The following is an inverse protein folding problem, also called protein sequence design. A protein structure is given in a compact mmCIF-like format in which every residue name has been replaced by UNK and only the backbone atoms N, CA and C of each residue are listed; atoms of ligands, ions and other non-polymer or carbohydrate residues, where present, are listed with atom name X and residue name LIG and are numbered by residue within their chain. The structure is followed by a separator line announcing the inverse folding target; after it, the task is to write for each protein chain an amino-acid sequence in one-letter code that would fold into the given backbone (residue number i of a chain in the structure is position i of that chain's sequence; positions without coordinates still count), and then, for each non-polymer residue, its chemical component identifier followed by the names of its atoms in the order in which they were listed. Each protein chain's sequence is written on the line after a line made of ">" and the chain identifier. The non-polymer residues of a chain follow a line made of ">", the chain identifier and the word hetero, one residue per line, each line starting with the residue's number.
data_IF_080929978944
#
_entry.id   IF_080929978944
#
_cell.length_a   1.000
_cell.length_b   1.000
_cell.length_c   1.000
_cell.angle_alpha   90.00
_cell.angle_beta   90.00
_cell.angle_gamma   90.00
#
_symmetry.space_group_name_H-M   'P 1'
#
loop_
_entity.id
_entity.type
_entity.pdbx_description
1 polymer ?
#
# COMPACT_ATOMS: atom_id res chain seq x y z
N UNK A 1 -49.56 47.50 64.18
CA UNK A 1 -48.69 48.45 64.14
C UNK A 1 -47.39 48.02 64.14
N UNK A 2 -46.91 47.16 62.91
CA UNK A 2 -46.89 46.99 62.02
C UNK A 2 -45.85 46.27 61.38
N UNK A 3 -45.86 45.38 60.37
CA UNK A 3 -44.79 44.33 60.28
C UNK A 3 -43.82 44.82 59.31
N UNK A 4 -42.12 44.62 59.20
CA UNK A 4 -41.45 45.15 58.05
C UNK A 4 -41.81 44.30 57.36
N UNK A 5 -41.83 44.09 55.72
CA UNK A 5 -42.20 43.31 54.62
C UNK A 5 -40.68 42.99 53.95
N UNK A 6 -40.56 41.49 53.43
CA UNK A 6 -39.73 41.41 52.64
C UNK A 6 -38.60 42.05 52.22
N UNK A 7 -37.78 41.34 51.55
CA UNK A 7 -36.52 41.22 50.21
C UNK A 7 -36.35 39.70 50.24
N UNK A 8 -37.29 38.84 49.44
CA UNK A 8 -36.61 37.78 48.75
C UNK A 8 -35.84 37.97 47.65
N UNK A 9 -34.65 37.78 47.44
CA UNK A 9 -33.79 38.03 46.62
C UNK A 9 -34.05 36.86 45.12
N UNK A 10 -35.09 37.24 44.24
CA UNK A 10 -35.12 36.28 42.90
C UNK A 10 -33.31 36.90 42.25
N UNK A 11 -32.98 35.16 41.95
CA UNK A 11 -32.23 35.27 41.32
C UNK A 11 -33.07 35.07 39.45
N UNK A 12 -33.09 36.16 38.82
CA UNK A 12 -33.34 35.94 37.84
C UNK A 12 -32.61 35.55 36.80
N UNK A 13 -32.13 34.35 36.01
CA UNK A 13 -31.54 34.14 34.98
C UNK A 13 -32.13 34.63 33.53
N UNK A 14 -31.00 36.08 33.42
CA UNK A 14 -31.52 36.03 32.35
C UNK A 14 -31.00 35.40 31.04
N UNK A 15 -31.56 34.80 29.99
CA UNK A 15 -31.08 34.35 28.78
C UNK A 15 -30.60 35.53 27.55
N UNK A 16 -29.65 35.78 27.42
CA UNK A 16 -29.21 36.26 26.57
C UNK A 16 -29.36 36.31 25.22
N UNK A 17 -29.98 36.94 24.29
CA UNK A 17 -30.24 36.35 23.32
C UNK A 17 -29.09 36.25 22.11
N UNK A 18 -28.75 34.69 21.95
CA UNK A 18 -27.51 35.12 20.70
C UNK A 18 -27.55 35.80 19.82
N UNK A 19 -26.81 36.32 19.17
CA UNK A 19 -27.07 37.05 18.07
C UNK A 19 -26.59 36.32 16.74
N UNK A 20 -27.66 36.69 16.00
CA UNK A 20 -27.85 35.22 14.84
C UNK A 20 -26.36 35.77 14.22
N UNK A 21 -25.73 36.59 13.98
CA UNK A 21 -24.24 36.31 13.52
C UNK A 21 -23.16 35.23 14.77
N UNK A 22 -23.65 35.18 15.72
CA UNK A 22 -23.05 34.63 16.53
C UNK A 22 -23.01 32.74 16.21
N UNK A 23 -24.62 32.86 15.70
CA UNK A 23 -25.27 31.36 15.15
C UNK A 23 -24.18 31.18 14.22
N UNK A 24 -23.88 32.38 12.84
CA UNK A 24 -23.55 32.10 11.81
C UNK A 24 -22.30 31.64 11.98
N UNK A 25 -21.36 32.69 12.53
CA UNK A 25 -19.93 32.26 13.12
C UNK A 25 -19.95 30.94 13.42
N UNK A 26 -20.18 30.31 14.46
CA UNK A 26 -20.35 28.94 15.35
C UNK A 26 -20.57 27.97 13.55
N UNK A 27 -21.30 28.26 13.23
CA UNK A 27 -21.63 27.22 11.71
C UNK A 27 -20.69 27.39 10.56
N UNK A 28 -20.25 28.47 10.49
CA UNK A 28 -18.90 28.79 9.56
C UNK A 28 -17.43 27.87 10.34
N UNK A 29 -17.62 28.26 11.46
CA UNK A 29 -16.61 27.03 12.37
C UNK A 29 -16.71 25.75 12.09
N UNK A 30 -17.75 25.41 12.16
CA UNK A 30 -18.41 23.97 12.32
C UNK A 30 -17.80 23.50 10.48
N UNK A 31 -18.33 24.51 9.57
CA UNK A 31 -18.08 23.73 8.18
C UNK A 31 -16.47 23.55 7.90
N UNK A 32 -15.98 24.86 8.73
CA UNK A 32 -14.61 24.81 8.41
C UNK A 32 -14.07 23.67 9.33
N UNK A 33 -14.03 23.26 10.25
CA UNK A 33 -13.43 22.07 11.09
C UNK A 33 -13.93 20.32 10.07
N UNK A 34 -15.21 20.60 9.58
CA UNK A 34 -15.53 19.46 8.68
C UNK A 34 -14.96 19.54 7.14
N UNK A 35 -14.37 20.78 6.63
CA UNK A 35 -13.60 20.62 5.18
C UNK A 35 -11.99 19.90 6.10
N UNK A 36 -11.83 20.39 6.87
CA UNK A 36 -10.09 20.29 7.50
C UNK A 36 -10.25 19.03 7.82
N UNK A 37 -11.07 18.33 8.60
CA UNK A 37 -11.19 17.04 8.79
C UNK A 37 -11.04 15.74 7.74
N UNK A 38 -11.52 16.29 6.76
CA UNK A 38 -11.77 15.43 5.21
C UNK A 38 -10.19 15.37 4.42
N UNK A 39 -9.12 16.01 5.68
CA UNK A 39 -7.98 16.02 4.62
C UNK A 39 -6.46 14.56 4.77
N UNK A 40 -7.39 14.19 5.96
CA UNK A 40 -6.30 13.04 6.63
C UNK A 40 -7.08 11.66 6.18
N UNK A 41 -6.68 11.14 4.53
CA UNK A 41 -7.05 9.96 4.19
C UNK A 41 -5.94 9.57 3.38
N UNK A 42 -4.52 10.37 3.74
CA UNK A 42 -3.26 8.93 3.36
C UNK A 42 -3.21 7.79 3.71
N UNK A 43 -3.54 7.59 2.31
CA UNK A 43 -3.52 5.87 2.05
C UNK A 43 -1.89 6.16 1.54
N UNK A 44 -1.07 5.54 2.56
CA UNK A 44 0.42 5.20 2.59
C UNK A 44 1.08 4.30 1.71
N UNK A 45 0.70 3.14 1.25
CA UNK A 45 0.90 2.69 -0.16
C UNK A 45 0.08 3.01 -1.82
N UNK A 46 1.18 2.70 -2.68
CA UNK A 46 0.03 3.16 -3.81
C UNK A 46 -0.69 2.07 -4.15
N UNK A 47 -1.71 2.28 -5.13
CA UNK A 47 -3.10 1.53 -5.57
C UNK A 47 -2.48 0.98 -6.42
N UNK A 48 -2.88 -0.21 -6.41
CA UNK A 48 -2.37 -1.49 -7.26
C UNK A 48 -2.61 -1.43 -9.12
N UNK A 49 -3.82 -0.34 -9.07
CA UNK A 49 -3.57 0.36 -10.07
C UNK A 49 -3.13 1.99 -10.82
N UNK A 50 -2.21 2.19 -9.42
CA UNK A 50 -1.57 3.61 -9.82
C UNK A 50 -0.70 3.24 -10.77
N UNK A 51 -0.98 4.68 -11.62
CA UNK A 51 0.04 4.30 -13.39
C UNK A 51 1.50 4.57 -13.16
N UNK A 52 1.73 5.51 -11.96
CA UNK A 52 3.26 5.51 -11.79
C UNK A 52 4.32 4.58 -11.26
N UNK A 53 2.96 4.20 -10.65
CA UNK A 53 3.78 2.52 -9.25
C UNK A 53 3.69 1.84 -10.08
N UNK A 54 2.82 1.20 -11.32
CA UNK A 54 2.64 -0.20 -12.45
C UNK A 54 4.14 0.49 -13.33
N UNK A 55 4.36 1.56 -13.93
CA UNK A 55 5.53 2.22 -14.53
C UNK A 55 6.81 1.46 -14.35
N UNK A 56 6.75 2.20 -13.05
CA UNK A 56 8.19 1.86 -12.06
C UNK A 56 8.37 0.69 -11.74
N UNK A 57 7.52 0.44 -11.26
CA UNK A 57 7.26 -1.59 -11.26
C UNK A 57 7.79 -2.00 -12.23
N UNK A 58 7.43 -2.10 -13.46
CA UNK A 58 7.29 -3.21 -15.34
C UNK A 58 8.73 -2.61 -15.31
N UNK A 59 9.46 -1.07 -15.71
CA UNK A 59 10.51 -0.65 -16.04
C UNK A 59 11.38 -1.13 -15.11
N UNK A 60 11.70 -1.02 -13.79
CA UNK A 60 12.94 -1.89 -13.28
C UNK A 60 13.19 -3.10 -13.19
N UNK A 61 12.19 -4.00 -13.12
CA UNK A 61 11.82 -5.11 -13.77
C UNK A 61 13.15 -5.05 -14.84
N UNK A 62 12.39 -5.29 -16.01
CA UNK A 62 12.66 -5.11 -17.62
C UNK A 62 14.04 -4.73 -17.61
N UNK A 63 14.27 -3.46 -16.75
CA UNK A 63 16.02 -3.12 -16.96
C UNK A 63 17.00 -3.87 -15.91
N UNK A 64 16.63 -4.43 -15.35
CA UNK A 64 17.11 -5.48 -14.30
C UNK A 64 17.32 -6.60 -15.05
N UNK A 65 16.07 -7.57 -15.92
CA UNK A 65 16.20 -8.66 -16.36
C UNK A 65 17.16 -8.19 -17.63
N UNK A 66 17.27 -7.36 -18.10
CA UNK A 66 18.35 -6.61 -19.14
C UNK A 66 19.90 -6.57 -19.20
N UNK A 67 19.86 -6.58 -17.67
CA UNK A 67 21.32 -6.41 -16.86
C UNK A 67 22.16 -7.64 -16.57
N UNK A 68 21.48 -8.78 -16.40
CA UNK A 68 22.11 -10.13 -16.35
C UNK A 68 23.35 -10.50 -16.46
N UNK A 69 24.36 -10.93 -16.10
CA UNK A 69 25.38 -11.69 -15.85
C UNK A 69 25.50 -12.71 -15.65
N UNK A 70 25.70 -13.81 -16.35
CA UNK A 70 25.86 -14.00 -17.87
C UNK A 70 24.94 -13.46 -18.58
N UNK A 71 24.62 -13.19 -20.05
CA UNK A 71 23.85 -11.95 -20.64
C UNK A 71 22.75 -13.62 -20.75
N UNK A 72 21.29 -13.34 -20.21
CA UNK A 72 20.50 -14.06 -20.90
C UNK A 72 19.73 -13.98 -22.40
N UNK A 73 19.93 -15.48 -23.10
CA UNK A 73 19.33 -15.49 -24.27
C UNK A 73 18.07 -15.64 -24.88
N UNK A 74 17.25 -15.42 -23.49
CA UNK A 74 15.60 -15.40 -24.23
C UNK A 74 14.48 -15.43 -22.82
N UNK A 75 15.05 -14.10 -22.49
CA UNK A 75 14.20 -13.56 -21.39
C UNK A 75 13.22 -12.70 -22.13
N UNK A 76 11.78 -12.89 -21.68
CA UNK A 76 10.67 -12.18 -22.00
C UNK A 76 10.56 -11.02 -20.95
N UNK A 77 10.32 -10.03 -22.19
CA UNK A 77 9.77 -8.87 -21.05
C UNK A 77 8.32 -8.80 -20.50
N UNK A 78 8.47 -8.34 -19.47
CA UNK A 78 7.52 -7.84 -18.30
C UNK A 78 6.26 -6.94 -18.81
N UNK A 79 5.27 -7.24 -18.34
CA UNK A 79 3.83 -6.68 -18.30
C UNK A 79 3.60 -6.24 -17.34
N UNK A 80 2.24 -5.46 -16.78
CA UNK A 80 1.86 -5.31 -15.79
C UNK A 80 0.24 -6.49 -16.17
N UNK A 81 -0.03 -7.50 -14.99
CA UNK A 81 -1.19 -7.90 -15.03
C UNK A 81 -2.19 -7.85 -13.90
N UNK A 82 -3.36 -6.85 -14.07
CA UNK A 82 -4.36 -6.33 -13.52
C UNK A 82 -5.10 -7.43 -12.18
N UNK A 83 -4.71 -8.74 -13.28
CA UNK A 83 -5.74 -9.53 -11.95
C UNK A 83 -4.64 -10.45 -10.95
N UNK A 84 -3.16 -10.26 -11.36
CA UNK A 84 -2.46 -10.76 -10.19
C UNK A 84 -1.97 -9.31 -9.43
N UNK A 85 -2.47 -8.01 -9.80
CA UNK A 85 -1.91 -7.21 -8.96
C UNK A 85 -3.16 -7.67 -7.83
N UNK A 86 -4.47 -7.75 -7.98
CA UNK A 86 -5.57 -7.77 -6.83
C UNK A 86 -5.29 -8.75 -6.32
N UNK A 87 -4.62 -10.38 -6.98
CA UNK A 87 -4.41 -11.51 -5.49
C UNK A 87 -3.00 -11.07 -4.91
N UNK A 88 -2.23 -10.22 -5.40
CA UNK A 88 -1.34 -9.38 -4.29
C UNK A 88 -1.77 -8.75 -3.85
N UNK A 89 -2.19 -7.96 -3.39
CA UNK A 89 -3.33 -6.98 -2.55
C UNK A 89 -4.09 -7.78 -1.73
N UNK A 90 -4.93 -8.71 -1.89
CA UNK A 90 -5.64 -9.50 -1.41
C UNK A 90 -4.98 -10.05 -0.44
N UNK A 91 -3.57 -10.92 -0.79
CA UNK A 91 -2.58 -11.78 0.20
C UNK A 91 -2.17 -10.54 1.06
N UNK A 92 -1.79 -9.49 0.78
CA UNK A 92 -0.93 -8.52 1.88
C UNK A 92 -1.35 -8.13 2.72
N UNK A 93 -2.45 -7.89 2.39
CA UNK A 93 -3.63 -7.63 3.28
C UNK A 93 -4.20 -8.17 4.67
N UNK A 94 -3.55 -9.52 4.42
CA UNK A 94 -3.31 -10.29 5.79
C UNK A 94 -2.41 -10.22 6.81
N UNK A 95 -1.07 -9.58 5.85
CA UNK A 95 -0.14 -9.00 7.24
C UNK A 95 0.69 -10.57 7.70
N UNK A 96 1.09 -11.34 7.02
CA UNK A 96 1.61 -13.06 7.09
C UNK A 96 2.74 -12.47 6.25
N UNK A 97 3.84 -12.98 7.00
CA UNK A 97 4.57 -13.30 6.13
C UNK A 97 5.25 -14.74 5.65
N UNK A 98 4.07 -15.39 4.95
CA UNK A 98 4.20 -16.52 4.39
C UNK A 98 3.53 -16.56 2.82
N UNK A 99 3.91 -17.56 2.39
CA UNK A 99 3.84 -17.33 0.59
C UNK A 99 1.99 -17.90 0.94
N UNK A 100 1.24 -17.24 -0.20
CA UNK A 100 0.25 -17.32 -0.83
C UNK A 100 -0.20 -19.45 -0.62
N UNK A 101 -0.67 -19.63 -0.04
CA UNK A 101 -1.15 -21.61 -0.49
C UNK A 101 -1.79 -21.80 -1.71
N UNK A 102 -2.65 -20.60 -2.12
CA UNK A 102 -3.15 -21.01 -3.70
C UNK A 102 -2.66 -20.76 -4.58
N UNK A 103 -1.10 -20.42 -4.70
CA UNK A 103 -0.54 -20.41 -6.29
C UNK A 103 -0.40 -21.12 -6.91
N UNK A 104 -0.69 -22.66 -6.59
CA UNK A 104 -0.71 -23.81 -7.65
C UNK A 104 -2.25 -23.67 -7.56
N UNK A 105 -3.11 -23.82 -7.23
CA UNK A 105 -4.36 -24.05 -7.68
C UNK A 105 -4.91 -23.45 -8.75
N UNK A 106 -5.76 -23.96 -9.22
CA UNK A 106 -6.32 -23.44 -10.76
C UNK A 106 -7.54 -22.49 -10.50
N UNK A 107 -7.08 -21.38 -11.17
CA UNK A 107 -8.28 -20.18 -10.87
C UNK A 107 -8.40 -19.37 -9.99
N UNK A 108 -8.14 -20.04 -8.60
CA UNK A 108 -7.76 -19.62 -7.24
C UNK A 108 -6.98 -18.65 -7.25
N UNK A 109 -5.94 -17.62 -8.17
CA UNK A 109 -4.80 -16.61 -7.72
C UNK A 109 -4.80 -15.85 -9.38
N UNK A 110 -5.27 -16.38 -10.09
CA UNK A 110 -5.08 -16.06 -11.56
C UNK A 110 -6.19 -16.74 -12.33
N UNK A 111 -7.11 -16.00 -13.01
CA UNK A 111 -8.34 -16.63 -14.02
C UNK A 111 -7.47 -17.40 -15.16
N UNK A 112 -5.99 -17.42 -15.54
CA UNK A 112 -6.07 -17.88 -17.06
C UNK A 112 -4.90 -18.62 -16.82
N UNK A 113 -3.78 -18.43 -15.47
CA UNK A 113 -2.80 -18.46 -15.56
C UNK A 113 -2.30 -19.95 -14.13
N UNK A 114 -1.79 -20.91 -14.54
CA UNK A 114 -2.01 -22.09 -13.40
C UNK A 114 -0.23 -21.47 -12.93
N UNK A 115 0.30 -22.33 -11.48
CA UNK A 115 1.46 -22.18 -10.86
C UNK A 115 2.50 -20.72 -10.55
N UNK A 116 1.53 -19.87 -10.40
CA UNK A 116 2.08 -18.44 -10.20
C UNK A 116 3.47 -18.65 -9.14
N UNK A 117 4.19 -17.63 -9.11
CA UNK A 117 5.28 -17.43 -8.52
C UNK A 117 4.77 -16.31 -7.60
N UNK A 118 5.63 -15.86 -6.53
CA UNK A 118 5.70 -15.00 -5.20
C UNK A 118 6.79 -14.50 -5.21
N UNK A 119 7.13 -12.99 -4.82
CA UNK A 119 8.14 -12.72 -4.00
C UNK A 119 7.57 -11.43 -2.94
N UNK A 120 8.20 -11.82 -2.04
CA UNK A 120 7.63 -11.05 -0.87
C UNK A 120 9.13 -9.67 -0.49
N UNK A 121 8.50 -9.06 -0.22
CA UNK A 121 9.42 -7.96 0.78
C UNK A 121 8.28 -7.50 2.10
N UNK A 122 8.86 -7.10 2.97
CA UNK A 122 8.76 -6.46 4.30
C UNK A 122 9.86 -5.74 4.98
N UNK A 123 8.98 -5.02 5.79
CA UNK A 123 9.73 -3.23 5.96
C UNK A 123 8.90 -2.64 6.59
N UNK A 124 9.35 -1.58 7.40
CA UNK A 124 8.47 -0.37 7.49
C UNK A 124 7.95 -0.10 6.61
N UNK A 125 6.58 0.33 6.71
CA UNK A 125 5.73 0.80 5.97
C UNK A 125 6.33 2.14 4.96
N UNK A 126 6.80 3.28 6.00
CA UNK A 126 7.47 4.50 5.27
C UNK A 126 8.54 4.05 4.87
N UNK A 127 9.25 2.85 4.42
CA UNK A 127 10.29 2.83 3.61
C UNK A 127 10.09 2.02 2.11
N UNK A 128 8.34 1.67 2.25
CA UNK A 128 8.11 0.87 0.84
C UNK A 128 8.72 2.14 -0.23
N UNK A 129 9.07 1.66 -1.50
CA UNK A 129 8.81 1.70 -2.62
C UNK A 129 9.02 0.28 -3.54
N UNK A 130 8.50 0.46 -4.69
CA UNK A 130 8.79 -0.76 -5.63
C UNK A 130 10.05 -0.98 -5.39
N UNK A 131 11.24 0.32 -5.83
CA UNK A 131 12.66 0.23 -6.31
C UNK A 131 13.35 -0.51 -5.32
N UNK A 132 12.63 -0.16 -3.95
CA UNK A 132 13.48 -1.03 -2.47
C UNK A 132 13.48 -2.16 -2.98
N UNK A 133 11.82 -2.99 -2.77
CA UNK A 133 11.49 -4.07 -3.08
C UNK A 133 12.42 -5.14 -3.89
N UNK A 134 12.29 -4.50 -5.28
CA UNK A 134 12.64 -5.05 -6.22
C UNK A 134 14.44 -5.13 -5.95
N UNK A 135 15.05 -3.65 -6.06
CA UNK A 135 16.70 -4.02 -5.67
C UNK A 135 16.96 -4.51 -4.65
N UNK A 136 16.46 -5.05 -3.52
CA UNK A 136 16.57 -6.21 -2.58
C UNK A 136 16.72 -7.75 -3.16
N UNK A 137 15.38 -7.66 -3.94
CA UNK A 137 15.42 -8.88 -4.50
C UNK A 137 16.61 -9.38 -5.61
N UNK A 138 17.19 -8.23 -6.24
CA UNK A 138 18.02 -8.22 -7.48
C UNK A 138 18.99 -8.83 -6.70
N UNK A 139 19.49 -7.97 -5.34
CA UNK A 139 20.87 -8.26 -4.86
C UNK A 139 21.07 -9.78 -4.38
N UNK A 140 20.09 -10.53 -4.03
CA UNK A 140 20.79 -11.71 -3.73
C UNK A 140 21.32 -12.20 -5.19
N UNK A 141 21.10 -12.07 -6.29
CA UNK A 141 22.19 -12.39 -7.80
C UNK A 141 23.45 -12.89 -6.66
N UNK A 142 24.00 -11.91 -5.44
CA UNK A 142 25.09 -11.68 -4.79
C UNK A 142 25.60 -13.32 -4.61
N UNK A 143 24.71 -14.19 -3.90
CA UNK A 143 24.65 -15.53 -3.62
C UNK A 143 24.56 -16.54 -4.70
N UNK A 144 23.85 -15.84 -5.48
CA UNK A 144 23.75 -16.93 -6.92
C UNK A 144 24.58 -17.56 -7.25
N UNK A 145 25.40 -19.02 -7.87
CA UNK A 145 26.37 -19.15 -8.77
C UNK A 145 25.90 -19.73 -9.78
N UNK A 146 25.90 -18.99 -11.05
CA UNK A 146 25.79 -19.38 -12.28
C UNK A 146 26.43 -20.50 -13.19
N UNK A 147 27.74 -21.08 -12.53
CA UNK A 147 28.15 -22.30 -13.07
C UNK A 147 27.65 -23.93 -12.98
N UNK A 148 27.30 -23.45 -11.18
CA UNK A 148 26.15 -25.17 -10.96
C UNK A 148 24.84 -24.55 -10.61
N UNK A 149 24.29 -23.21 -10.78
CA UNK A 149 23.27 -22.94 -10.45
C UNK A 149 22.43 -23.30 -8.86
N UNK A 150 23.84 -23.12 -7.75
CA UNK A 150 23.59 -23.03 -6.10
C UNK A 150 23.32 -21.74 -5.85
N UNK A 151 22.45 -21.97 -4.60
CA UNK A 151 23.19 -20.79 -3.81
C UNK A 151 23.98 -20.85 -2.18
N UNK A 152 24.44 -19.54 -2.24
CA UNK A 152 24.88 -19.84 -0.57
C UNK A 152 24.02 -19.29 0.62
N UNK A 153 22.95 -19.16 0.37
CA UNK A 153 21.83 -18.68 0.84
C UNK A 153 20.01 -18.27 0.26
N UNK A 154 19.34 -18.02 0.40
CA UNK A 154 18.23 -17.58 -0.48
C UNK A 154 18.67 -16.78 -1.28
N UNK A 155 18.16 -16.97 -2.44
CA UNK A 155 18.33 -16.74 -3.62
C UNK A 155 17.24 -16.52 -4.18
N UNK A 156 16.09 -17.41 -4.11
CA UNK A 156 14.63 -17.64 -4.71
C UNK A 156 13.85 -16.28 -5.44
N UNK A 157 13.98 -15.25 -4.85
CA UNK A 157 13.31 -13.92 -5.48
C UNK A 157 14.51 -13.97 -6.79
N UNK A 158 15.82 -13.67 -6.50
CA UNK A 158 16.54 -13.35 -7.67
C UNK A 158 15.67 -14.26 -9.13
N UNK A 159 16.24 -15.66 -8.79
CA UNK A 159 16.07 -16.93 -9.31
C UNK A 159 14.27 -16.80 -10.10
N UNK A 160 13.86 -16.48 -9.61
CA UNK A 160 12.28 -16.07 -9.78
C UNK A 160 12.13 -15.30 -11.20
N UNK A 161 12.68 -14.24 -10.86
CA UNK A 161 12.39 -12.89 -11.36
C UNK A 161 12.98 -12.75 -12.71
N UNK A 162 14.33 -13.86 -12.98
CA UNK A 162 14.94 -14.08 -14.11
C UNK A 162 14.49 -15.61 -15.15
N UNK A 163 13.51 -16.02 -14.47
CA UNK A 163 12.98 -17.35 -14.89
C UNK A 163 12.21 -16.76 -16.52
N UNK A 164 12.39 -17.11 -17.28
CA UNK A 164 11.83 -17.19 -19.18
C UNK A 164 9.97 -18.13 -19.21
N UNK A 165 10.11 -18.74 -18.55
CA UNK A 165 8.96 -19.66 -18.46
C UNK A 165 7.50 -18.76 -18.27
N UNK A 166 7.30 -17.96 -16.96
CA UNK A 166 6.40 -17.14 -16.68
C UNK A 166 6.63 -15.67 -16.25
N UNK A 167 6.80 -15.07 -17.20
CA UNK A 167 6.83 -13.63 -17.64
C UNK A 167 5.91 -12.94 -18.11
N UNK A 168 3.92 -12.64 -17.38
CA UNK A 168 3.69 -11.60 -18.10
C UNK A 168 3.77 -10.51 -17.11
#
# INVERSE_FOLDING_TARGET
>A
MEAPRSLAREWSAQSLPLAVGDVLKLWLCELWLLLLGSSLNATFLPHEEDVDFINEYVNLHNELRGDVIPRASNLRFMTWDVALSRTARAWGKRCVFEHNIYLQDVQMVHPKFYGIGENMWVGPENEFTASIAIRSWHAEKKMYNFENGSCSGDCSNYIQRNTDKKTL
#
